data_IF_027452051008
#
_entry.id   IF_027452051008
#
_cell.length_a   1.000
_cell.length_b   1.000
_cell.length_c   1.000
_cell.angle_alpha   90.00
_cell.angle_beta   90.00
_cell.angle_gamma   90.00
#
_symmetry.space_group_name_H-M   'P 1'
#
loop_
_entity.id
_entity.type
_entity.pdbx_description
1 polymer ?
#
# COMPACT_ATOMS: atom_id res chain seq x y z
N UNK A 1 -18.39 -2.04 -3.21
CA UNK A 1 -17.35 -2.52 -2.37
C UNK A 1 -16.29 -1.69 -3.30
N UNK A 2 -14.78 -2.23 -2.34
CA UNK A 2 -13.58 -1.28 -2.31
C UNK A 2 -12.83 -2.69 -2.67
N UNK A 3 -12.15 -2.66 -3.89
CA UNK A 3 -11.38 -3.91 -4.01
C UNK A 3 -9.45 -3.31 -4.09
N UNK A 4 -8.90 -4.14 -3.94
CA UNK A 4 -7.50 -3.76 -3.42
C UNK A 4 -6.52 -5.18 -4.74
N UNK A 5 -5.87 -4.41 -5.50
CA UNK A 5 -4.60 -4.78 -6.79
C UNK A 5 -3.56 -4.10 -6.12
N UNK A 6 -2.80 -5.88 -5.69
CA UNK A 6 -1.66 -6.31 -5.26
C UNK A 6 -0.78 -7.21 -6.03
N UNK A 7 -0.34 -6.59 -7.08
CA UNK A 7 0.37 -7.23 -8.39
C UNK A 7 0.56 -8.16 -8.20
N UNK A 8 2.25 -8.08 -7.10
CA UNK A 8 3.21 -9.05 -6.63
C UNK A 8 3.52 -8.93 -5.15
N UNK A 9 2.05 -9.89 -4.63
CA UNK A 9 2.62 -10.07 -3.08
C UNK A 9 3.47 -10.88 -2.56
N UNK A 10 3.78 -10.85 -1.73
CA UNK A 10 5.14 -11.45 -1.14
C UNK A 10 4.38 -12.16 0.28
N UNK A 11 5.26 -13.10 1.14
CA UNK A 11 5.73 -13.41 2.31
C UNK A 11 6.55 -12.79 2.96
N UNK A 12 6.52 -11.91 3.96
CA UNK A 12 7.32 -11.38 4.74
C UNK A 12 8.09 -12.45 6.04
N UNK A 13 9.18 -13.15 5.64
CA UNK A 13 9.90 -13.76 6.80
C UNK A 13 10.69 -12.53 7.71
N UNK A 14 10.35 -12.53 8.77
CA UNK A 14 11.06 -11.71 9.90
C UNK A 14 11.61 -12.86 10.57
N UNK A 15 13.22 -12.88 10.86
CA UNK A 15 14.33 -13.11 11.71
C UNK A 15 15.22 -12.56 12.55
N UNK A 16 15.88 -12.80 13.52
CA UNK A 16 16.60 -12.57 14.42
C UNK A 16 17.94 -13.18 14.48
N UNK A 17 18.87 -12.48 14.57
CA UNK A 17 20.82 -13.34 15.15
C UNK A 17 20.87 -12.58 15.67
N UNK A 18 22.13 -13.15 16.69
CA UNK A 18 22.74 -12.16 17.52
C UNK A 18 24.39 -11.25 16.59
N UNK A 19 24.59 -11.62 15.40
CA UNK A 19 25.29 -10.75 14.15
C UNK A 19 25.24 -11.75 13.16
N UNK A 20 26.16 -11.23 11.88
CA UNK A 20 26.11 -12.16 10.96
C UNK A 20 27.53 -12.51 11.07
N UNK A 21 28.29 -13.17 10.49
CA UNK A 21 30.09 -13.78 10.31
C UNK A 21 30.10 -14.62 8.71
N UNK A 22 30.73 -14.23 7.94
CA UNK A 22 30.56 -14.67 6.68
C UNK A 22 31.27 -15.86 6.66
N UNK A 23 30.88 -17.12 6.00
CA UNK A 23 31.56 -18.48 6.04
C UNK A 23 31.38 -19.63 7.21
N UNK A 24 30.26 -18.95 7.70
CA UNK A 24 29.57 -20.04 8.88
C UNK A 24 28.36 -20.25 9.40
N UNK A 25 27.72 -20.79 9.96
CA UNK A 25 26.35 -20.90 10.24
C UNK A 25 25.81 -19.95 11.34
N UNK A 26 24.61 -19.02 10.75
CA UNK A 26 24.47 -18.18 11.64
C UNK A 26 22.94 -19.14 12.19
N UNK A 27 22.66 -18.89 13.64
CA UNK A 27 21.43 -19.92 13.69
C UNK A 27 20.53 -18.31 14.46
N UNK A 28 19.01 -18.41 13.98
CA UNK A 28 18.42 -17.52 13.79
C UNK A 28 17.49 -17.81 14.98
N UNK A 29 16.39 -17.04 15.28
CA UNK A 29 15.34 -16.81 16.62
C UNK A 29 13.97 -15.80 15.89
N UNK A 30 13.02 -16.09 16.58
CA UNK A 30 11.84 -15.43 16.26
C UNK A 30 11.57 -15.60 14.69
N UNK A 31 11.52 -16.76 14.21
CA UNK A 31 10.91 -16.62 12.70
C UNK A 31 9.59 -16.73 12.73
N UNK A 32 9.04 -15.85 12.04
CA UNK A 32 7.68 -15.57 11.53
C UNK A 32 7.40 -15.11 10.17
N UNK A 33 6.66 -15.59 9.62
CA UNK A 33 5.86 -15.58 8.37
C UNK A 33 4.53 -15.22 8.20
N UNK A 34 4.86 -13.56 7.34
CA UNK A 34 3.34 -13.15 6.91
C UNK A 34 2.98 -12.95 5.67
N UNK A 35 1.84 -13.35 5.30
CA UNK A 35 0.78 -12.67 4.32
C UNK A 35 1.35 -11.30 4.08
N UNK A 36 1.97 -10.80 2.74
CA UNK A 36 2.56 -9.10 2.99
C UNK A 36 2.32 -8.68 1.11
N UNK A 37 2.33 -7.71 1.15
CA UNK A 37 1.89 -6.82 -0.06
C UNK A 37 0.73 -5.77 -0.08
N UNK A 38 1.60 -4.24 -0.02
CA UNK A 38 1.23 -3.03 -0.11
C UNK A 38 -0.77 -3.44 -0.18
N UNK A 39 -1.31 -3.61 -1.25
CA UNK A 39 -3.01 -3.86 -1.16
C UNK A 39 -3.25 -4.95 -0.57
N UNK A 40 -2.87 -6.04 -0.13
CA UNK A 40 -2.89 -7.07 1.18
C UNK A 40 -2.94 -6.23 2.58
N UNK A 41 -1.89 -5.07 2.80
CA UNK A 41 -2.52 -4.27 4.21
C UNK A 41 -3.07 -3.29 3.90
N UNK A 42 -3.36 -2.90 3.11
CA UNK A 42 -4.69 -2.29 2.61
C UNK A 42 -6.13 -2.71 2.85
N UNK A 43 -5.88 -3.67 2.29
CA UNK A 43 -7.30 -4.68 2.68
C UNK A 43 -7.48 -5.21 4.00
N UNK A 44 -6.45 -5.53 4.81
CA UNK A 44 -6.24 -5.84 6.09
C UNK A 44 -6.94 -4.90 6.73
N UNK A 45 -6.63 -3.27 6.42
CA UNK A 45 -6.66 -2.54 7.49
C UNK A 45 -7.76 -1.85 7.29
N UNK A 46 -8.62 -1.74 5.82
CA UNK A 46 -9.86 -1.36 5.18
C UNK A 46 -10.94 -2.38 6.35
N UNK A 47 -11.04 -3.80 6.13
CA UNK A 47 -11.71 -5.17 6.90
C UNK A 47 -11.66 -4.75 8.55
N UNK A 48 -10.40 -4.38 8.80
CA UNK A 48 -10.34 -4.04 10.57
C UNK A 48 -11.25 -2.86 11.22
N UNK A 49 -11.02 -1.75 9.94
CA UNK A 49 -12.46 -0.89 10.44
C UNK A 49 -13.70 -0.97 9.63
N UNK A 50 -14.13 -1.75 9.57
CA UNK A 50 -15.44 -2.42 8.72
C UNK A 50 -15.78 -2.46 7.59
N UNK A 51 -15.04 -2.66 6.70
CA UNK A 51 -15.22 -1.69 5.22
C UNK A 51 -14.92 -2.92 4.34
N UNK A 52 -15.74 -3.62 3.91
CA UNK A 52 -15.91 -4.73 2.98
C UNK A 52 -14.95 -4.63 1.34
N UNK A 53 -13.93 -5.49 1.54
CA UNK A 53 -13.18 -5.38 0.51
C UNK A 53 -12.67 -6.59 0.06
N UNK A 54 -12.21 -6.53 -1.42
CA UNK A 54 -11.58 -8.09 -1.77
C UNK A 54 -10.37 -7.86 -2.53
N UNK A 55 -9.46 -9.09 -2.02
CA UNK A 55 -8.22 -8.55 -3.02
C UNK A 55 -7.61 -9.11 -4.12
N UNK A 56 -6.95 -8.27 -5.18
CA UNK A 56 -6.95 -9.34 -6.74
C UNK A 56 -5.49 -9.37 -6.17
N UNK A 57 -5.04 -9.86 -7.26
CA UNK A 57 -3.17 -10.29 -6.90
C UNK A 57 -2.97 -11.56 -7.97
N UNK A 58 -1.64 -11.79 -8.45
CA UNK A 58 -1.25 -12.48 -9.13
C UNK A 58 -0.11 -13.53 -7.90
N UNK A 59 -0.49 -14.92 -7.65
CA UNK A 59 -0.18 -15.60 -6.87
C UNK A 59 0.59 -17.09 -7.73
N UNK A 60 1.48 -17.70 -6.97
CA UNK A 60 2.13 -18.63 -7.12
C UNK A 60 2.49 -19.75 -6.51
N UNK A 61 2.59 -20.91 -6.56
CA UNK A 61 2.97 -22.21 -5.86
C UNK A 61 2.26 -22.10 -4.05
N UNK A 62 2.78 -22.82 -3.79
CA UNK A 62 2.89 -22.60 -2.37
C UNK A 62 2.85 -21.29 -1.54
N UNK A 63 3.60 -20.58 -1.45
CA UNK A 63 3.88 -19.19 -1.00
C UNK A 63 2.59 -18.51 -1.60
N UNK A 64 2.22 -18.62 -2.71
CA UNK A 64 0.67 -17.82 -3.24
C UNK A 64 -0.26 -18.65 -2.54
N UNK A 65 -0.46 -19.81 -2.33
CA UNK A 65 -1.07 -20.83 -1.24
C UNK A 65 -1.44 -20.38 0.33
N UNK A 66 0.00 -19.78 0.41
CA UNK A 66 -0.04 -19.42 1.94
C UNK A 66 -0.74 -18.07 1.88
N UNK A 67 -0.33 -17.08 1.40
CA UNK A 67 -0.58 -15.86 1.31
C UNK A 67 -2.22 -15.85 1.16
N UNK A 68 -3.15 -16.41 0.06
CA UNK A 68 -4.00 -16.41 0.03
C UNK A 68 -5.21 -16.88 1.35
N UNK A 69 -5.03 -18.35 1.68
CA UNK A 69 -5.20 -19.21 2.50
C UNK A 69 -5.11 -17.90 4.20
N UNK A 70 -4.12 -17.69 4.23
CA UNK A 70 -3.74 -16.54 5.73
C UNK A 70 -4.47 -15.47 5.54
N UNK A 71 -4.70 -14.63 4.38
CA UNK A 71 -5.57 -13.12 4.17
C UNK A 71 -7.33 -13.79 4.55
N UNK A 72 -7.70 -15.00 3.68
CA UNK A 72 -9.27 -15.27 4.19
C UNK A 72 -9.26 -16.06 5.36
N UNK A 73 -8.27 -16.69 5.86
CA UNK A 73 -8.31 -16.66 7.41
C UNK A 73 -8.54 -15.54 8.40
N UNK A 74 -7.96 -14.41 7.90
CA UNK A 74 -8.33 -13.29 8.43
C UNK A 74 -9.50 -12.35 8.20
N UNK A 75 -10.79 -12.96 7.50
CA UNK A 75 -11.78 -12.85 7.04
C UNK A 75 -11.93 -11.97 5.85
N UNK A 76 -10.90 -11.41 5.17
CA UNK A 76 -10.76 -10.90 3.63
C UNK A 76 -10.81 -11.81 2.71
N UNK A 77 -11.65 -11.97 1.65
CA UNK A 77 -11.74 -12.63 -0.02
C UNK A 77 -10.80 -12.58 -0.62
N UNK A 78 -10.54 -13.28 -1.53
CA UNK A 78 -8.95 -13.37 -2.27
C UNK A 78 -9.76 -14.01 -3.32
N UNK A 79 -9.69 -12.68 -4.62
CA UNK A 79 -9.87 -13.06 -6.39
C UNK A 79 -8.24 -13.46 -6.11
N UNK A 80 -7.83 -14.71 -6.32
CA UNK A 80 -6.33 -14.85 -7.38
C UNK A 80 -6.05 -14.77 -8.52
N UNK A 81 -5.55 -14.54 -9.19
CA UNK A 81 -4.71 -15.09 -10.79
C UNK A 81 -3.79 -16.04 -10.26
N UNK A 82 -3.46 -17.31 -11.15
CA UNK A 82 -2.27 -18.05 -10.73
C UNK A 82 -1.47 -18.02 -12.18
N UNK A 83 -0.40 -17.69 -11.44
CA UNK A 83 1.07 -17.59 -12.18
C UNK A 83 1.93 -19.06 -12.22
N UNK A 84 2.69 -19.62 -13.15
CA UNK A 84 3.67 -20.50 -13.07
C UNK A 84 4.95 -19.70 -11.54
N UNK A 85 5.83 -20.52 -10.84
CA UNK A 85 6.57 -20.35 -10.21
C UNK A 85 6.18 -20.30 -8.79
N UNK A 86 7.09 -19.36 -8.12
CA UNK A 86 6.69 -19.23 -6.95
C UNK A 86 6.65 -17.58 -6.34
N UNK A 87 5.14 -17.30 -5.82
CA UNK A 87 5.13 -15.90 -5.24
C UNK A 87 6.34 -15.74 -4.53
N UNK A 88 7.12 -14.76 -4.82
CA UNK A 88 8.44 -13.86 -3.47
C UNK A 88 8.26 -14.63 -1.86
N UNK A 89 9.06 -14.64 -1.50
CA UNK A 89 9.25 -14.34 0.11
C UNK A 89 10.57 -13.72 0.38
N UNK A 90 10.43 -12.69 1.26
CA UNK A 90 11.15 -11.41 1.68
C UNK A 90 11.67 -11.78 2.88
N UNK A 91 12.87 -11.53 3.01
CA UNK A 91 13.65 -11.73 4.63
C UNK A 91 13.62 -10.52 4.78
N UNK A 92 13.40 -10.58 6.10
CA UNK A 92 13.77 -9.54 6.92
C UNK A 92 14.94 -9.67 8.21
N UNK A 93 15.99 -9.19 8.31
CA UNK A 93 16.82 -10.06 9.15
C UNK A 93 16.92 -8.51 10.21
N UNK A 94 16.90 -9.27 11.20
CA UNK A 94 17.77 -8.39 12.83
C UNK A 94 18.78 -8.72 13.00
N UNK A 95 19.85 -8.19 12.97
CA UNK A 95 21.42 -9.12 13.15
C UNK A 95 21.86 -8.58 14.26
N UNK A 96 21.35 -7.88 15.34
CA UNK A 96 21.31 -7.26 16.45
C UNK A 96 21.47 -5.46 16.55
N UNK A 97 21.21 -4.81 17.67
CA UNK A 97 21.28 -3.87 17.93
C UNK A 97 21.45 -3.13 16.44
N UNK A 98 20.77 -2.06 15.78
CA UNK A 98 20.75 -1.17 14.68
C UNK A 98 21.40 -1.48 13.50
N UNK A 99 21.34 -2.94 13.30
CA UNK A 99 21.58 -3.74 12.19
C UNK A 99 19.95 -4.24 11.63
N UNK A 100 20.02 -4.26 10.59
CA UNK A 100 18.85 -4.96 10.13
C UNK A 100 19.58 -4.69 8.10
N UNK A 101 19.13 -6.24 7.59
CA UNK A 101 19.44 -6.66 6.30
C UNK A 101 17.30 -7.00 6.13
N UNK A 102 17.76 -6.10 4.91
CA UNK A 102 15.90 -6.13 4.06
C UNK A 102 16.16 -6.70 2.39
N UNK A 103 16.08 -7.60 2.43
CA UNK A 103 16.47 -8.65 1.60
C UNK A 103 14.61 -9.45 0.58
N UNK A 104 15.03 -8.57 -1.02
CA UNK A 104 13.12 -8.14 -1.51
C UNK A 104 13.27 -8.94 -2.53
N UNK A 105 12.98 -9.84 -3.05
CA UNK A 105 12.80 -10.63 -4.01
C UNK A 105 12.04 -10.29 -4.92
N UNK A 106 12.35 -10.32 -6.52
CA UNK A 106 11.75 -10.03 -7.75
C UNK A 106 10.00 -10.72 -7.74
N UNK A 107 9.40 -11.96 -7.41
CA UNK A 107 8.48 -11.99 -7.42
C UNK A 107 8.62 -13.60 -8.55
N UNK A 108 7.53 -13.91 -8.91
CA UNK A 108 7.07 -14.87 -9.97
C UNK A 108 6.66 -14.05 -11.35
N UNK A 109 7.11 -14.24 -12.34
CA UNK A 109 6.75 -13.78 -13.68
C UNK A 109 5.42 -14.03 -14.20
N UNK A 110 5.03 -13.21 -14.91
CA UNK A 110 3.40 -13.57 -15.62
C UNK A 110 4.02 -13.11 -16.77
N UNK A 111 2.62 -14.02 -17.70
CA UNK A 111 2.51 -13.31 -19.10
C UNK A 111 1.27 -12.70 -19.52
N UNK A 112 1.15 -12.75 -21.00
CA UNK A 112 -0.31 -11.91 -21.75
C UNK A 112 -1.41 -12.89 -21.12
N UNK A 113 -1.35 -13.86 -20.72
CA UNK A 113 -2.52 -15.18 -20.41
C UNK A 113 -2.79 -14.60 -19.21
N UNK A 114 -1.95 -14.58 -18.31
CA UNK A 114 -2.20 -14.12 -16.72
C UNK A 114 -2.94 -12.26 -17.04
N UNK A 115 -2.33 -11.46 -17.25
CA UNK A 115 -2.99 -10.15 -17.85
C UNK A 115 -4.14 -10.09 -18.47
N UNK A 116 -4.63 -11.18 -19.16
CA UNK A 116 -5.74 -11.36 -19.98
C UNK A 116 -6.98 -11.90 -18.47
N UNK A 117 -6.36 -12.94 -17.74
CA UNK A 117 -7.33 -13.31 -16.66
C UNK A 117 -7.46 -11.88 -15.81
N UNK A 118 -6.82 -11.47 -15.56
CA UNK A 118 -6.53 -10.28 -14.27
C UNK A 118 -7.99 -9.23 -14.93
N UNK A 119 -7.58 -9.53 -16.20
CA UNK A 119 -8.69 -8.40 -16.94
C UNK A 119 -9.96 -8.73 -16.60
N UNK A 120 -10.18 -9.98 -17.55
CA UNK A 120 -11.77 -10.88 -17.35
C UNK A 120 -12.16 -10.61 -16.03
N UNK A 121 -11.44 -11.06 -14.83
CA UNK A 121 -11.59 -10.83 -13.75
C UNK A 121 -11.70 -9.45 -13.20
N UNK A 122 -11.44 -8.32 -13.35
CA UNK A 122 -12.06 -7.06 -13.41
C UNK A 122 -13.29 -6.93 -13.73
N UNK A 123 -13.10 -7.28 -15.18
CA UNK A 123 -15.07 -7.01 -15.92
C UNK A 123 -15.87 -7.49 -15.13
N UNK A 124 -15.74 -8.69 -14.63
CA UNK A 124 -16.27 -9.98 -13.84
C UNK A 124 -17.39 -9.33 -12.71
N UNK A 125 -16.61 -7.94 -11.99
CA UNK A 125 -16.82 -7.88 -10.73
C UNK A 125 -17.87 -6.45 -11.00
N UNK A 126 -19.10 -7.12 -10.90
CA UNK A 126 -20.72 -5.93 -10.73
C UNK A 126 -20.30 -5.21 -9.61
N UNK A 127 -19.90 -5.24 -8.64
CA UNK A 127 -20.08 -4.50 -7.30
C UNK A 127 -18.97 -3.67 -7.05
N UNK A 128 -18.03 -3.53 -7.82
CA UNK A 128 -16.95 -2.38 -7.58
C UNK A 128 -17.29 -0.73 -7.70
N UNK A 129 -16.99 -0.56 -6.49
CA UNK A 129 -17.11 1.21 -6.50
C UNK A 129 -15.40 2.19 -6.40
N UNK A 130 -14.94 1.29 -6.29
CA UNK A 130 -13.06 1.51 -6.57
C UNK A 130 -12.18 0.34 -6.38
N UNK A 131 -11.24 0.88 -7.25
CA UNK A 131 -9.91 -0.37 -7.14
C UNK A 131 -9.16 0.83 -6.54
N UNK A 132 -8.10 0.12 -5.28
CA UNK A 132 -7.10 0.78 -4.92
C UNK A 132 -5.94 -0.27 -5.87
N UNK A 133 -4.77 0.33 -6.21
CA UNK A 133 -3.92 -0.24 -6.69
C UNK A 133 -2.19 0.34 -5.63
N UNK A 134 -1.88 -0.89 -5.48
CA UNK A 134 -0.73 -0.51 -4.34
C UNK A 134 0.79 -1.50 -4.63
N UNK A 135 1.78 -0.80 -4.54
CA UNK A 135 3.11 -1.92 -4.80
C UNK A 135 3.50 -1.94 -6.05
N UNK A 136 4.91 -2.89 -5.84
CA UNK A 136 5.51 -3.08 -7.15
C UNK A 136 4.86 -4.04 -8.39
N UNK A 137 5.18 -3.78 -9.56
CA UNK A 137 4.58 -4.91 -10.55
C UNK A 137 5.46 -6.68 -10.38
N UNK A 138 5.08 -7.58 -10.64
CA UNK A 138 5.57 -8.72 -11.07
C UNK A 138 6.96 -8.51 -12.01
N UNK A 139 7.93 -9.58 -12.35
CA UNK A 139 8.06 -9.45 -13.72
C UNK A 139 7.61 -9.35 -14.99
N UNK A 140 8.05 -9.23 -16.24
CA UNK A 140 7.26 -9.80 -17.58
C UNK A 140 6.01 -8.92 -17.83
N UNK A 141 5.44 -7.82 -16.78
CA UNK A 141 4.14 -7.28 -16.61
C UNK A 141 4.93 -6.34 -18.35
N UNK A 142 3.49 -6.41 -18.55
CA UNK A 142 3.00 -5.66 -20.03
C UNK A 142 3.47 -3.90 -19.77
N UNK A 143 3.85 -2.76 -20.18
CA UNK A 143 4.34 -1.76 -20.18
C UNK A 143 2.88 -1.17 -20.07
N UNK A 144 1.66 -1.46 -20.58
CA UNK A 144 0.66 -1.11 -20.77
C UNK A 144 -0.35 -1.30 -19.94
N UNK A 145 -0.32 -2.55 -19.04
CA UNK A 145 -0.90 -3.61 -18.18
C UNK A 145 -1.69 -2.64 -17.15
N UNK A 146 -1.20 -1.61 -16.42
CA UNK A 146 -1.33 -0.53 -15.86
C UNK A 146 -2.98 0.30 -16.16
N UNK A 147 -2.79 1.29 -17.35
CA UNK A 147 -3.27 1.61 -18.12
C UNK A 147 -4.59 0.86 -18.35
N UNK A 148 -4.40 -0.56 -19.01
CA UNK A 148 -5.42 -1.35 -19.45
C UNK A 148 -6.59 -1.64 -18.43
N UNK A 149 -5.98 -1.96 -16.96
CA UNK A 149 -6.66 -2.14 -15.80
C UNK A 149 -7.54 -0.82 -15.73
N UNK A 150 -6.67 0.43 -15.18
CA UNK A 150 -7.67 1.77 -15.04
C UNK A 150 -8.86 1.72 -16.20
N UNK A 151 -8.65 1.61 -17.37
CA UNK A 151 -9.57 1.48 -18.50
C UNK A 151 -10.73 1.25 -18.12
N UNK A 152 -10.53 -0.38 -17.69
CA UNK A 152 -11.60 -1.45 -17.37
C UNK A 152 -12.73 -0.90 -16.12
N UNK A 153 -11.82 -0.09 -15.25
CA UNK A 153 -11.97 0.11 -13.99
C UNK A 153 -13.21 1.10 -14.23
N UNK A 154 -12.61 2.43 -15.28
CA UNK A 154 -13.34 3.49 -15.37
C UNK A 154 -14.66 2.48 -16.27
N UNK A 155 -14.56 1.93 -17.22
CA UNK A 155 -15.49 1.82 -18.60
C UNK A 155 -16.78 1.45 -17.19
N UNK A 156 -16.51 0.47 -16.18
CA UNK A 156 -17.20 -0.09 -15.51
C UNK A 156 -17.89 1.45 -14.42
N UNK A 157 -17.53 2.76 -14.17
CA UNK A 157 -18.06 3.68 -13.87
C UNK A 157 -17.58 4.05 -12.26
N UNK A 158 -16.74 3.18 -12.17
CA UNK A 158 -15.83 2.57 -10.27
C UNK A 158 -14.32 3.85 -10.72
N UNK A 159 -14.14 4.21 -9.56
CA UNK A 159 -13.32 4.98 -8.78
C UNK A 159 -12.08 3.96 -9.31
N UNK A 160 -10.72 4.72 -8.84
CA UNK A 160 -9.45 4.29 -8.58
C UNK A 160 -8.35 4.78 -8.00
N UNK A 161 -7.63 4.57 -7.13
CA UNK A 161 -6.49 5.04 -6.24
C UNK A 161 -5.22 4.17 -6.32
N UNK A 162 -4.39 4.94 -6.24
CA UNK A 162 -3.19 5.09 -7.12
C UNK A 162 -1.99 5.28 -5.80
N UNK A 163 -1.20 4.27 -5.10
CA UNK A 163 0.10 3.69 -4.32
C UNK A 163 0.95 2.93 -4.66
N UNK A 164 1.99 3.77 -6.11
CA UNK A 164 2.54 3.22 -6.11
C UNK A 164 3.85 3.66 -6.22
N UNK A 165 5.11 2.96 -6.09
CA UNK A 165 6.49 3.75 -6.28
C UNK A 165 7.18 3.28 -7.79
N UNK A 166 6.22 3.86 -9.00
CA UNK A 166 6.92 3.74 -10.11
C UNK A 166 6.91 5.04 -10.62
N UNK A 167 7.60 4.94 -11.86
CA UNK A 167 7.67 6.39 -12.63
C UNK A 167 6.23 6.53 -13.66
N UNK A 168 5.85 4.90 -13.76
CA UNK A 168 4.58 4.77 -14.52
C UNK A 168 3.22 5.89 -13.87
N UNK A 169 3.64 5.86 -12.59
CA UNK A 169 2.91 6.84 -11.92
C UNK A 169 2.50 8.81 -12.73
N UNK A 170 3.23 8.96 -13.40
CA UNK A 170 3.59 9.98 -13.83
C UNK A 170 2.36 9.87 -15.71
N UNK A 171 2.77 9.31 -15.89
CA UNK A 171 1.70 8.97 -17.00
C UNK A 171 0.15 8.29 -16.43
N UNK A 172 -0.17 7.53 -15.48
CA UNK A 172 -1.30 7.23 -14.86
C UNK A 172 -2.04 8.20 -14.53
N UNK A 173 -1.27 9.38 -13.93
CA UNK A 173 -1.79 10.47 -13.16
C UNK A 173 -2.87 11.36 -14.12
N UNK A 174 -2.29 10.97 -15.48
CA UNK A 174 -3.45 12.04 -16.47
C UNK A 174 -4.85 10.97 -16.65
N UNK A 175 -5.02 10.00 -16.23
CA UNK A 175 -6.13 9.06 -16.27
C UNK A 175 -7.11 9.68 -15.23
N UNK A 176 -7.01 10.79 -14.21
CA UNK A 176 -7.50 10.97 -13.37
C UNK A 176 -7.68 10.53 -11.79
N UNK A 177 -6.98 9.65 -11.80
CA UNK A 177 -7.49 9.02 -10.43
C UNK A 177 -7.92 9.56 -9.24
N UNK A 178 -8.70 8.91 -8.55
CA UNK A 178 -9.67 9.82 -7.32
C UNK A 178 -8.66 10.42 -6.52
N UNK A 179 -7.58 9.34 -6.64
CA UNK A 179 -6.67 9.60 -5.04
C UNK A 179 -5.29 9.05 -5.75
N UNK A 180 -4.14 9.99 -5.50
CA UNK A 180 -2.56 9.46 -5.33
C UNK A 180 -2.13 9.29 -3.85
N UNK A 181 -1.77 8.99 -3.92
CA UNK A 181 -1.09 8.90 -2.08
C UNK A 181 0.89 8.53 -2.67
N UNK A 182 1.75 9.70 -2.90
CA UNK A 182 2.88 10.20 -2.55
C UNK A 182 3.22 10.29 -1.33
N UNK A 183 4.52 9.71 -1.20
CA UNK A 183 5.47 10.54 -0.07
C UNK A 183 6.70 11.35 -0.74
N UNK A 184 7.29 11.93 0.42
CA UNK A 184 8.64 12.92 -0.20
C UNK A 184 9.60 12.46 -1.09
N UNK A 185 9.84 11.03 -0.72
CA UNK A 185 10.68 10.42 -1.86
C UNK A 185 10.54 9.99 -2.79
N UNK A 186 9.09 9.82 -3.13
CA UNK A 186 8.32 9.60 -4.64
C UNK A 186 8.31 10.40 -5.16
N UNK A 187 7.75 12.03 -4.59
CA UNK A 187 7.31 13.20 -5.42
C UNK A 187 8.57 13.38 -6.24
N UNK A 188 9.99 13.40 -4.97
CA UNK A 188 11.29 14.00 -5.92
C UNK A 188 11.31 12.65 -6.63
N UNK A 189 11.38 11.77 -6.49
CA UNK A 189 11.83 10.83 -7.86
C UNK A 189 10.91 10.29 -9.22
N UNK A 190 9.78 10.57 -8.46
CA UNK A 190 8.91 10.17 -9.72
C UNK A 190 8.50 11.75 -11.01
N UNK A 191 8.34 12.42 -9.74
CA UNK A 191 7.96 13.98 -10.58
C UNK A 191 9.30 15.04 -10.07
N UNK A 192 10.39 15.01 -9.99
CA UNK A 192 11.31 15.93 -9.35
C UNK A 192 10.83 17.08 -8.43
N UNK A 193 9.63 17.05 -7.91
CA UNK A 193 9.11 17.93 -6.85
C UNK A 193 9.54 17.42 -5.37
N UNK A 194 10.66 18.48 -4.77
CA UNK A 194 10.42 18.47 -3.63
C UNK A 194 10.07 18.87 -2.58
N UNK A 195 9.31 18.71 -1.55
CA UNK A 195 8.87 19.36 -0.40
C UNK A 195 9.48 18.63 1.34
N UNK A 196 9.52 19.85 1.80
CA UNK A 196 9.71 19.73 3.27
C UNK A 196 8.65 19.68 4.37
N UNK A 197 8.77 18.77 5.40
CA UNK A 197 7.49 19.24 6.42
C UNK A 197 7.79 20.29 6.96
N UNK A 198 6.52 20.95 7.59
CA UNK A 198 6.50 22.39 7.87
C UNK A 198 6.79 23.65 7.29
N UNK A 199 6.94 23.49 5.66
CA UNK A 199 7.11 24.11 4.70
C UNK A 199 5.94 24.37 3.63
N UNK A 200 4.87 25.05 4.04
CA UNK A 200 3.39 25.13 3.78
C UNK A 200 3.35 25.47 2.29
N UNK A 201 4.19 26.54 1.57
CA UNK A 201 4.59 27.09 0.48
C UNK A 201 5.14 25.70 -0.90
N UNK A 202 5.63 25.04 -0.50
CA UNK A 202 6.42 23.72 -0.56
C UNK A 202 5.35 22.90 -1.45
N UNK A 203 4.80 22.31 -0.26
CA UNK A 203 3.44 21.60 -0.30
C UNK A 203 2.43 22.06 -1.36
N UNK A 204 1.81 23.32 -1.00
CA UNK A 204 0.75 23.81 -1.82
C UNK A 204 1.30 24.13 -3.29
N UNK A 205 2.96 24.42 -3.66
CA UNK A 205 3.30 24.22 -5.36
C UNK A 205 2.75 22.61 -5.49
N UNK A 206 3.43 21.78 -4.69
CA UNK A 206 3.38 20.08 -4.96
C UNK A 206 2.35 19.78 -5.66
N UNK A 207 1.15 20.26 -5.06
CA UNK A 207 -0.27 19.62 -4.90
C UNK A 207 -0.77 20.26 -6.24
N UNK A 208 -0.97 21.98 -6.33
CA UNK A 208 -0.79 22.09 -7.49
C UNK A 208 -0.38 21.45 -8.77
N UNK A 209 0.86 21.28 -8.68
CA UNK A 209 1.38 20.78 -9.94
C UNK A 209 0.33 18.90 -10.09
N UNK A 210 0.57 18.60 -9.12
CA UNK A 210 -0.59 17.19 -8.82
C UNK A 210 -1.84 16.96 -9.65
N UNK A 211 -2.26 17.84 -8.81
CA UNK A 211 -3.83 18.40 -9.59
C UNK A 211 -3.72 18.76 -11.53
N UNK A 212 -2.44 19.62 -11.62
CA UNK A 212 -2.79 19.93 -13.18
C UNK A 212 -2.26 19.07 -14.05
N UNK A 213 -1.52 17.79 -13.21
CA UNK A 213 -1.61 16.83 -14.00
C UNK A 213 -2.64 15.77 -14.14
N UNK A 214 -3.79 16.11 -13.42
CA UNK A 214 -5.03 14.88 -13.52
C UNK A 214 -5.47 14.47 -12.34
N UNK A 215 -4.78 14.56 -11.03
CA UNK A 215 -5.43 14.07 -9.55
C UNK A 215 -6.33 14.94 -9.53
N UNK A 216 -7.45 14.04 -8.96
CA UNK A 216 -8.70 14.75 -8.59
C UNK A 216 -8.64 14.63 -6.95
N UNK A 217 -7.71 13.77 -6.16
CA UNK A 217 -7.06 14.21 -4.56
C UNK A 217 -5.97 13.81 -4.86
N UNK A 218 -4.94 14.51 -3.49
CA UNK A 218 -4.03 13.77 -3.11
C UNK A 218 -3.61 13.98 -1.37
N UNK A 219 -3.49 12.69 -1.35
CA UNK A 219 -2.98 12.41 0.27
C UNK A 219 -1.69 12.35 0.42
N UNK A 220 -0.56 13.09 0.79
CA UNK A 220 1.04 13.49 0.63
C UNK A 220 1.29 12.90 1.91
N UNK A 221 1.97 11.94 2.52
CA UNK A 221 2.69 11.82 3.36
C UNK A 221 3.96 11.94 3.89
N UNK A 222 4.40 12.75 5.17
CA UNK A 222 5.64 12.90 5.20
C UNK A 222 6.18 12.27 6.37
N UNK A 223 5.81 10.79 6.58
CA UNK A 223 6.29 10.44 7.66
C UNK A 223 6.02 10.81 9.25
N UNK A 224 6.76 11.07 9.91
CA UNK A 224 7.06 12.13 11.25
C UNK A 224 6.36 13.27 11.41
N UNK A 225 6.44 13.90 10.15
CA UNK A 225 6.02 15.33 9.95
C UNK A 225 4.34 15.67 9.52
N UNK A 226 4.02 14.41 9.65
CA UNK A 226 2.30 14.46 9.11
C UNK A 226 1.90 14.13 7.64
N UNK A 227 0.89 14.27 7.55
CA UNK A 227 0.26 14.30 6.49
C UNK A 227 -0.59 15.51 5.67
N UNK A 228 -0.39 15.87 4.35
CA UNK A 228 -1.44 16.65 3.98
C UNK A 228 -2.51 15.91 3.27
N UNK A 229 -3.59 16.59 2.98
CA UNK A 229 -4.96 16.38 1.90
C UNK A 229 -5.13 17.39 1.33
N UNK A 230 -5.43 17.14 -0.21
CA UNK A 230 -5.91 18.01 -1.06
C UNK A 230 -6.74 17.93 -1.97
N UNK A 231 -7.76 18.47 -1.93
CA UNK A 231 -9.30 17.85 -3.14
C UNK A 231 -9.32 19.37 -4.72
N UNK A 232 -7.99 20.24 -4.13
CA UNK A 232 -7.98 21.14 -5.57
C UNK A 232 -8.19 22.25 -5.34
N UNK A 233 -9.09 22.42 -3.98
CA UNK A 233 -9.42 23.48 -3.47
C UNK A 233 -9.35 24.36 -1.99
N UNK A 234 -9.09 23.09 -1.28
CA UNK A 234 -8.55 23.39 0.25
C UNK A 234 -7.14 22.07 0.31
N UNK A 235 -6.36 22.46 1.31
CA UNK A 235 -5.72 21.88 1.74
C UNK A 235 -5.79 21.70 3.17
N UNK A 236 -5.78 20.36 4.00
CA UNK A 236 -5.84 19.94 5.30
C UNK A 236 -4.95 19.83 5.66
N UNK A 237 -4.01 19.34 6.73
CA UNK A 237 -2.70 19.23 7.58
C UNK A 237 -3.39 18.69 8.92
N UNK A 238 -2.89 17.70 9.00
CA UNK A 238 -2.53 16.83 10.35
C UNK A 238 -1.27 15.96 10.59
N UNK A 239 -1.07 16.26 12.20
CA UNK A 239 0.23 15.40 12.27
C UNK A 239 -0.13 15.23 14.11
N UNK A 240 0.97 14.22 14.30
CA UNK A 240 0.68 13.67 15.44
C UNK A 240 1.12 14.76 16.66
N UNK A 241 0.14 14.49 17.94
CA UNK A 241 0.58 15.55 18.85
C UNK A 241 1.47 14.55 20.34
N UNK A 242 1.68 12.88 19.58
CA UNK A 242 2.60 12.60 21.07
C UNK A 242 3.57 11.88 20.01
N UNK A 243 4.79 11.25 21.03
CA UNK A 243 5.90 10.43 20.82
C UNK A 243 5.60 9.22 20.39
N UNK A 244 6.20 8.48 19.42
CA UNK A 244 5.97 7.48 18.85
C UNK A 244 7.73 6.30 19.07
N UNK A 245 7.18 5.37 19.33
CA UNK A 245 8.51 4.56 19.74
C UNK A 245 8.80 3.80 18.41
N UNK A 246 9.37 4.28 17.42
CA UNK A 246 9.79 3.53 15.79
C UNK A 246 10.34 2.07 16.02
N UNK A 247 9.66 1.21 15.54
CA UNK A 247 10.07 0.30 15.22
C UNK A 247 10.38 -0.21 13.97
N UNK A 248 9.30 0.47 13.32
CA UNK A 248 9.42 -0.30 11.83
C UNK A 248 8.73 0.73 10.96
N UNK A 249 8.89 0.95 9.59
CA UNK A 249 7.78 1.80 8.74
C UNK A 249 7.43 1.24 8.13
N UNK A 250 7.39 -0.14 7.51
CA UNK A 250 6.85 -1.35 7.18
C UNK A 250 5.49 -1.36 7.23
N UNK A 251 4.37 -1.20 6.11
CA UNK A 251 2.84 -0.95 6.16
C UNK A 251 2.26 0.19 7.05
N UNK A 252 3.27 1.12 7.41
CA UNK A 252 2.65 2.37 7.87
C UNK A 252 1.46 3.21 7.01
N UNK A 253 2.65 3.06 5.65
CA UNK A 253 1.80 4.00 4.62
C UNK A 253 0.69 3.55 4.10
N UNK A 254 0.53 1.93 3.60
CA UNK A 254 -0.59 1.40 3.62
C UNK A 254 -1.59 1.33 4.41
N UNK A 255 -1.59 1.31 5.83
CA UNK A 255 -2.51 1.18 6.56
C UNK A 255 -3.27 3.10 6.66
N UNK A 256 -2.07 3.60 6.57
CA UNK A 256 -2.67 5.10 6.71
C UNK A 256 -3.65 5.25 5.46
N UNK A 257 -3.24 5.08 4.35
CA UNK A 257 -3.72 5.33 3.28
C UNK A 257 -5.56 4.34 3.54
N UNK A 258 -5.39 3.11 3.75
CA UNK A 258 -6.56 2.28 4.33
C UNK A 258 -7.52 2.99 5.69
N UNK A 259 -7.12 3.26 6.48
CA UNK A 259 -7.56 4.37 7.23
C UNK A 259 -8.42 5.75 6.89
N UNK A 260 -7.30 6.07 5.94
CA UNK A 260 -7.96 7.63 5.76
C UNK A 260 -9.27 7.24 4.50
N UNK A 261 -9.16 5.96 3.94
CA UNK A 261 -10.09 5.47 3.30
C UNK A 261 -11.52 4.95 3.44
N UNK A 262 -11.23 4.41 4.67
CA UNK A 262 -12.36 3.82 5.79
C UNK A 262 -13.15 4.89 6.04
N UNK A 263 -12.87 6.22 6.28
CA UNK A 263 -13.59 7.23 6.27
C UNK A 263 -13.99 7.98 5.22
N UNK A 264 -13.05 8.60 4.47
CA UNK A 264 -13.24 9.51 3.20
C UNK A 264 -14.14 9.23 2.05
N UNK A 265 -13.94 7.85 1.69
CA UNK A 265 -14.88 6.93 0.49
C UNK A 265 -15.89 7.28 0.48
N UNK A 266 -16.73 7.18 1.28
CA UNK A 266 -17.94 6.93 1.25
C UNK A 266 -18.72 8.57 2.26
N UNK A 267 -18.00 9.47 2.77
CA UNK A 267 -18.20 10.98 3.46
C UNK A 267 -16.91 11.51 3.10
N UNK A 268 -16.91 12.11 2.20
CA UNK A 268 -15.85 12.97 1.25
C UNK A 268 -15.84 14.60 2.09
N UNK A 269 -16.98 14.79 2.65
CA UNK A 269 -16.81 15.99 3.88
C UNK A 269 -15.80 15.77 4.94
N UNK A 270 -15.92 14.80 5.50
CA UNK A 270 -15.10 14.22 6.55
C UNK A 270 -13.75 13.98 6.50
N UNK A 271 -12.87 15.14 5.69
CA UNK A 271 -10.94 14.63 5.58
C UNK A 271 -10.90 15.05 6.78
N UNK A 272 -11.28 15.64 8.03
CA UNK A 272 -10.41 15.77 8.85
C UNK A 272 -10.40 14.60 9.89
N UNK A 273 -11.59 14.05 10.10
CA UNK A 273 -11.77 12.58 10.64
C UNK A 273 -10.78 11.74 10.15
N UNK A 274 -10.92 11.38 8.92
CA UNK A 274 -10.14 10.72 7.94
C UNK A 274 -8.48 10.68 8.04
N UNK A 275 -8.05 12.06 8.19
CA UNK A 275 -6.89 12.34 8.25
C UNK A 275 -6.47 12.02 9.63
N UNK A 276 -7.00 12.30 11.04
CA UNK A 276 -7.07 11.77 12.01
C UNK A 276 -6.71 10.42 12.41
N UNK A 277 -7.41 9.75 11.59
CA UNK A 277 -7.36 8.24 11.77
C UNK A 277 -6.27 7.68 10.81
N UNK A 278 -5.98 8.28 10.00
CA UNK A 278 -4.57 7.86 9.23
C UNK A 278 -3.61 8.35 10.31
N UNK A 279 -3.19 9.34 10.53
CA UNK A 279 -2.04 9.84 11.63
C UNK A 279 -1.74 8.63 12.73
N UNK A 280 -3.27 8.41 13.57
CA UNK A 280 -3.05 7.55 14.59
C UNK A 280 -2.89 6.07 14.29
N UNK A 281 -3.35 5.49 12.70
CA UNK A 281 -3.14 4.10 12.28
C UNK A 281 -1.55 4.18 12.07
N UNK A 282 -1.30 4.86 11.41
CA UNK A 282 0.38 5.00 10.69
C UNK A 282 1.14 4.70 12.11
N UNK A 283 1.06 5.87 12.95
CA UNK A 283 1.34 6.09 14.35
C UNK A 283 1.70 4.36 15.17
N UNK A 284 0.54 3.88 15.11
CA UNK A 284 0.59 2.76 15.82
C UNK A 284 1.29 1.67 14.95
N UNK A 285 1.20 1.80 13.78
CA UNK A 285 1.54 0.63 13.01
C UNK A 285 3.37 0.93 13.31
N UNK A 286 4.21 1.90 13.28
CA UNK A 286 5.23 1.68 12.92
C UNK A 286 5.76 1.62 14.51
N UNK A 287 5.55 1.47 15.76
CA UNK A 287 5.47 0.33 16.87
C UNK A 287 5.39 -0.91 16.78
N UNK A 288 5.73 -1.35 15.64
CA UNK A 288 5.04 -2.78 15.45
C UNK A 288 6.33 -3.31 14.59
N UNK A 289 6.36 -4.30 14.67
CA UNK A 289 7.43 -5.31 13.61
C UNK A 289 6.71 -5.41 12.10
N UNK A 290 6.00 -4.96 12.07
CA UNK A 290 4.97 -5.51 10.75
C UNK A 290 3.17 -4.75 11.16
N UNK A 291 2.71 -5.38 10.06
CA UNK A 291 1.48 -4.79 10.43
C UNK A 291 0.72 -5.67 11.35
N UNK A 292 0.40 -4.89 12.20
CA UNK A 292 0.29 -4.96 13.44
C UNK A 292 -1.65 -4.34 14.27
N UNK A 293 -2.75 -5.24 13.53
CA UNK A 293 -3.81 -4.44 13.89
C UNK A 293 -4.66 -4.40 14.93
N UNK A 294 -4.40 -5.38 16.17
CA UNK A 294 -4.59 -5.85 17.13
C UNK A 294 -4.40 -4.75 18.35
N UNK A 295 -4.16 -3.13 18.29
CA UNK A 295 -3.56 -2.46 19.42
C UNK A 295 -4.42 -0.95 18.33
N UNK A 296 -4.87 -0.78 17.48
CA UNK A 296 -5.73 0.17 16.69
C UNK A 296 -6.97 0.73 17.25
N UNK A 297 -7.97 -0.39 17.93
CA UNK A 297 -8.79 -0.28 18.49
C UNK A 297 -8.88 0.73 19.68
N UNK A 298 -7.77 0.48 20.73
CA UNK A 298 -7.83 1.25 21.70
C UNK A 298 -7.38 2.79 21.52
N UNK A 299 -6.95 2.86 20.55
CA UNK A 299 -5.73 4.30 20.22
C UNK A 299 -7.06 5.25 19.84
N UNK A 300 -8.51 4.86 19.22
CA UNK A 300 -9.10 5.87 18.49
C UNK A 300 -9.78 6.46 19.64
N UNK A 301 -10.30 5.12 20.75
CA UNK A 301 -10.96 5.95 22.25
C UNK A 301 -10.40 7.07 23.18
N UNK A 302 -9.09 7.10 22.78
CA UNK A 302 -8.14 8.48 23.59
C UNK A 302 -8.68 9.31 23.36
#
# INVERSE_FOLDING_TARGET
>A
MIYTLTANPAIDYNIACDGLTANTVTRTRNAVYTPNGKGLNVSFTLDHYGVDTTILGFFAGFSGEFIVKGAEALGVPVKPVWTDGITRVNVFLNAGPDTEYNMVNAGAAINEANEQEMFELIDSLDDMTCLVISGSLPPNTSEGFLAEVLRRVKAKGAEFVLDISSHQLADLIAMEPLLIKPNDDELLDIFGIKVSGGDDESVKGAMSELHAKGAKNVLLTLGGDGAYFSNGEHIWFANRTFDVKLLSTVCAGDSSLAAFLSVWHDAPERVEDALRLSMATGANVVECPGLCLLYTSDAADE
#
